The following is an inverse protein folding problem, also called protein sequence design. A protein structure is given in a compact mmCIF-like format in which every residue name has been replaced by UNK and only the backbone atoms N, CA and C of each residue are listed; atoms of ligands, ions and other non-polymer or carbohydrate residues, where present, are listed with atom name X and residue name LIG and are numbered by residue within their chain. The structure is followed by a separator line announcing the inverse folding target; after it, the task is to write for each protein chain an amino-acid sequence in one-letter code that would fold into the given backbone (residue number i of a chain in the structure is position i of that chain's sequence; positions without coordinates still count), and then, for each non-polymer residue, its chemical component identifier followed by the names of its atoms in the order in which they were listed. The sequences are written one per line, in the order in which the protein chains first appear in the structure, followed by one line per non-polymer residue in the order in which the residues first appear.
data_IF_270510254213
#
_entry.id   IF_270510254213
#
_cell.length_a   1.000
_cell.length_b   1.000
_cell.length_c   1.000
_cell.angle_alpha   90.00
_cell.angle_beta   90.00
_cell.angle_gamma   90.00
#
_symmetry.space_group_name_H-M   'P 1'
#
loop_
_entity.id
_entity.type
_entity.pdbx_description
1 polymer ?
#
# COMPACT_ATOMS: atom_id res chain seq x y z
N UNK A 1 5.98 -14.95 0.94
CA UNK A 1 6.20 -13.98 1.68
C UNK A 1 4.91 -13.60 2.69
N UNK A 2 4.72 -12.53 3.59
CA UNK A 2 3.45 -12.12 4.12
C UNK A 2 2.44 -11.47 3.25
N UNK A 3 3.01 -11.29 1.86
CA UNK A 3 1.97 -10.72 0.89
C UNK A 3 1.85 -11.56 0.17
N UNK A 4 2.01 -12.77 -0.36
CA UNK A 4 1.78 -13.77 -1.00
C UNK A 4 0.91 -14.80 -0.30
N UNK A 5 0.90 -15.01 1.13
CA UNK A 5 -0.02 -15.80 1.99
C UNK A 5 -1.64 -14.93 2.02
N UNK A 6 -1.59 -13.27 2.08
CA UNK A 6 -2.61 -12.37 1.56
C UNK A 6 -2.87 -12.45 0.68
N UNK A 7 -2.43 -12.96 -0.44
CA UNK A 7 -3.55 -12.82 -1.83
C UNK A 7 -4.17 -14.36 -1.97
N UNK A 8 -3.17 -15.54 -1.46
CA UNK A 8 -3.52 -16.91 -1.28
C UNK A 8 -5.16 -16.82 -0.76
N UNK A 9 -4.76 -16.25 0.61
CA UNK A 9 -5.95 -16.30 1.11
C UNK A 9 -7.24 -15.36 0.77
N UNK A 10 -7.36 -14.40 -0.02
CA UNK A 10 -8.27 -13.71 -0.98
C UNK A 10 -8.78 -14.72 -1.91
N UNK A 11 -7.64 -14.75 -2.69
CA UNK A 11 -8.11 -15.47 -4.10
C UNK A 11 -8.68 -17.03 -3.33
N UNK A 12 -8.78 -17.82 -2.79
CA UNK A 12 -9.42 -18.93 -1.90
C UNK A 12 -10.84 -19.01 -2.10
N UNK A 13 -10.91 -17.40 -1.56
CA UNK A 13 -12.53 -16.79 -0.92
C UNK A 13 -13.54 -16.35 -2.68
N UNK A 14 -12.17 -15.48 -2.96
CA UNK A 14 -13.01 -14.88 -4.44
C UNK A 14 -11.49 -14.75 -5.19
N UNK A 15 -11.75 -15.54 -6.33
CA UNK A 15 -10.44 -15.93 -7.69
C UNK A 15 -10.67 -13.89 -7.84
N UNK A 16 -9.27 -13.83 -8.05
CA UNK A 16 -9.40 -12.29 -9.04
C UNK A 16 -9.05 -12.46 -10.71
N UNK A 17 -9.54 -12.09 -11.09
CA UNK A 17 -9.45 -11.32 -12.92
C UNK A 17 -8.13 -11.29 -13.20
N UNK A 18 -7.62 -11.10 -14.59
CA UNK A 18 -6.60 -10.76 -14.95
C UNK A 18 -6.24 -9.68 -14.91
N UNK A 19 -7.29 -8.51 -15.29
CA UNK A 19 -7.23 -7.08 -14.93
C UNK A 19 -7.08 -6.56 -13.47
N UNK A 20 -7.82 -7.44 -13.19
CA UNK A 20 -7.63 -6.80 -11.38
C UNK A 20 -6.14 -7.33 -10.39
N UNK A 21 -5.70 -8.59 -11.10
CA UNK A 21 -4.24 -8.68 -11.12
C UNK A 21 -3.67 -7.80 -11.71
N UNK A 22 -3.65 -7.63 -12.96
CA UNK A 22 -2.95 -6.70 -13.59
C UNK A 22 -2.46 -5.08 -13.21
N UNK A 23 -4.08 -4.73 -12.50
CA UNK A 23 -3.99 -3.33 -11.76
C UNK A 23 -3.42 -3.14 -10.39
N UNK A 24 -3.00 -4.32 -9.86
CA UNK A 24 -2.82 -4.21 -8.59
C UNK A 24 -1.47 -3.64 -8.07
N UNK A 25 -0.58 -3.95 -8.80
CA UNK A 25 0.58 -2.48 -8.74
C UNK A 25 0.56 -1.30 -8.45
N UNK A 26 -0.36 -0.91 -9.40
CA UNK A 26 -0.64 0.71 -9.76
C UNK A 26 -1.29 0.85 -8.74
N UNK A 27 -2.48 0.27 -8.29
CA UNK A 27 -3.33 0.68 -6.77
C UNK A 27 -2.80 0.43 -5.96
N UNK A 28 -1.43 -0.36 -5.28
CA UNK A 28 -0.79 -0.46 -4.48
C UNK A 28 -0.21 0.44 -4.21
N UNK A 29 0.42 1.70 -5.48
CA UNK A 29 0.88 2.33 -5.58
C UNK A 29 0.23 3.65 -5.18
N UNK A 30 -1.32 4.22 -5.65
CA UNK A 30 -1.96 4.48 -5.23
C UNK A 30 -2.13 4.70 -3.91
N UNK A 31 -1.98 3.43 -3.52
CA UNK A 31 -2.57 3.10 -1.88
C UNK A 31 -1.74 4.14 -1.00
N UNK A 32 -0.13 3.69 -1.29
CA UNK A 32 0.63 4.21 -0.29
C UNK A 32 0.67 6.07 -0.65
N UNK A 33 0.15 6.38 -1.79
CA UNK A 33 0.32 7.90 -2.16
C UNK A 33 -0.91 8.29 -0.84
N UNK A 34 -1.76 7.39 -1.12
CA UNK A 34 -3.13 8.09 -0.08
C UNK A 34 -2.90 8.21 1.38
N UNK A 35 -2.14 7.23 1.91
CA UNK A 35 -1.42 7.61 3.65
C UNK A 35 -0.50 8.02 3.96
N UNK A 36 0.19 8.22 2.32
CA UNK A 36 1.40 9.22 2.82
C UNK A 36 0.59 10.84 2.72
N UNK A 37 0.01 11.13 2.41
CA UNK A 37 -0.83 12.65 1.89
C UNK A 37 -1.36 13.00 3.41
N UNK A 38 -2.56 11.94 3.77
CA UNK A 38 -2.91 11.83 5.14
C UNK A 38 -2.36 12.11 5.89
N UNK A 39 -1.13 10.81 6.27
CA UNK A 39 -0.18 11.35 7.41
C UNK A 39 0.01 12.79 7.21
N UNK A 40 1.05 13.10 6.14
CA UNK A 40 1.65 14.60 5.42
C UNK A 40 0.36 15.60 6.32
N UNK A 41 -0.45 15.86 5.82
CA UNK A 41 -1.74 16.70 6.21
C UNK A 41 -1.40 16.38 7.92
N UNK A 42 -1.57 15.02 8.75
CA UNK A 42 -1.67 15.79 10.32
C UNK A 42 -0.24 15.97 10.47
N UNK A 43 0.41 15.82 10.03
CA UNK A 43 1.73 16.07 10.40
C UNK A 43 2.23 17.26 10.58
N UNK A 44 1.24 18.41 10.05
CA UNK A 44 1.30 19.54 9.57
C UNK A 44 0.64 20.57 10.21
N UNK A 45 -1.18 19.91 10.20
CA UNK A 45 -2.00 20.48 10.59
C UNK A 45 -2.43 20.08 12.39
N UNK A 46 -2.25 19.35 12.62
CA UNK A 46 -2.42 18.56 14.43
C UNK A 46 -1.06 19.40 15.53
N UNK A 47 -1.42 20.58 15.74
CA UNK A 47 -0.85 21.31 16.99
C UNK A 47 -0.28 19.99 17.88
N UNK A 48 0.94 20.49 18.09
CA UNK A 48 1.93 19.82 19.41
C UNK A 48 1.45 20.01 20.65
N UNK A 49 1.09 18.62 21.29
CA UNK A 49 0.36 18.65 23.01
C UNK A 49 -1.14 17.91 22.27
N UNK A 50 -1.26 17.53 21.31
CA UNK A 50 -2.45 16.66 20.95
C UNK A 50 -2.45 15.17 21.71
N UNK A 51 -3.68 14.43 22.07
CA UNK A 51 -3.42 13.05 22.67
C UNK A 51 -3.55 12.27 20.83
N UNK A 52 -3.30 12.56 19.88
CA UNK A 52 -3.27 12.19 18.39
C UNK A 52 -1.28 11.82 18.56
N UNK A 53 -0.95 10.81 18.13
CA UNK A 53 0.68 10.66 18.00
C UNK A 53 0.56 10.75 16.30
N UNK A 54 1.59 11.99 16.18
CA UNK A 54 1.53 11.98 14.73
C UNK A 54 2.67 11.07 14.52
N UNK A 55 2.57 10.13 13.07
CA UNK A 55 3.24 9.82 12.05
C UNK A 55 3.92 9.63 11.28
N UNK A 56 5.15 9.33 11.04
CA UNK A 56 6.37 10.05 10.20
C UNK A 56 5.77 9.70 8.62
N UNK A 57 4.75 10.56 7.54
CA UNK A 57 4.91 10.34 6.60
C UNK A 57 5.95 9.76 5.72
N UNK A 58 6.80 9.76 6.15
CA UNK A 58 8.18 9.22 4.93
C UNK A 58 8.24 7.26 5.09
N UNK A 59 7.80 7.01 5.99
CA UNK A 59 6.98 5.60 5.99
C UNK A 59 6.22 5.09 4.66
N UNK A 60 5.78 6.02 4.60
CA UNK A 60 5.09 5.98 3.13
C UNK A 60 5.47 5.79 1.55
N UNK A 61 6.51 6.75 2.07
CA UNK A 61 7.81 7.01 0.92
C UNK A 61 8.42 5.62 0.23
N UNK A 62 8.74 5.08 1.60
CA UNK A 62 9.28 4.16 1.12
C UNK A 62 8.66 2.93 0.89
N UNK A 63 7.35 2.47 1.08
CA UNK A 63 6.31 1.93 0.74
C UNK A 63 6.09 2.26 -1.03
N UNK A 64 5.90 3.41 -1.21
CA UNK A 64 5.73 3.46 -2.53
C UNK A 64 6.51 3.21 -3.59
N UNK A 65 7.50 4.02 -2.97
CA UNK A 65 8.95 3.53 -4.06
C UNK A 65 9.23 2.05 -4.23
N UNK A 66 8.73 0.94 -3.35
CA UNK A 66 8.58 -0.57 -3.27
C UNK A 66 7.72 -0.55 -4.10
N UNK A 67 6.59 -0.21 -4.52
CA UNK A 67 5.32 -0.82 -5.20
C UNK A 67 5.07 -0.10 -6.41
N UNK A 68 6.40 0.90 -6.72
CA UNK A 68 6.99 1.66 -7.70
C UNK A 68 8.45 0.88 -8.74
N UNK A 69 8.94 -0.22 -8.02
CA UNK A 69 9.91 -1.06 -8.52
C UNK A 69 9.18 -2.65 -8.93
N UNK A 70 8.04 -2.73 -8.92
CA UNK A 70 7.41 -3.94 -9.07
C UNK A 70 6.84 -3.23 -10.27
N UNK A 71 7.50 -4.89 -11.26
CA UNK A 71 6.43 -4.77 -12.53
C UNK A 71 5.46 -5.65 -12.90
N UNK A 72 5.49 -6.99 -12.38
CA UNK A 72 4.45 -7.89 -12.80
C UNK A 72 3.53 -8.37 -10.89
N UNK A 73 2.58 -8.68 -10.82
CA UNK A 73 1.43 -9.25 -10.33
C UNK A 73 2.78 -10.58 -9.39
N UNK A 74 2.86 -11.33 -10.70
CA UNK A 74 4.27 -12.15 -9.71
C UNK A 74 5.07 -12.01 -8.77
N UNK A 75 5.64 -10.63 -8.98
CA UNK A 75 6.72 -9.72 -8.06
C UNK A 75 5.92 -10.08 -6.47
N UNK A 76 4.41 -9.90 -6.43
CA UNK A 76 3.90 -9.77 -4.98
C UNK A 76 3.37 -11.37 -4.96
N UNK A 77 3.74 -12.27 -5.47
CA UNK A 77 3.30 -13.78 -5.07
C UNK A 77 1.85 -14.43 -6.22
N UNK A 78 1.53 -13.16 -7.00
CA UNK A 78 0.44 -13.99 -7.52
C UNK A 78 0.87 -14.51 -8.81
N UNK A 79 0.29 -15.79 -9.12
CA UNK A 79 1.00 -16.70 -9.79
C UNK A 79 -0.61 -16.57 -10.67
#
# INVERSE_FOLDING_TARGET
TKGTALLAGYQSVRPLEAEEKAALPMLARGSALRFMLTRLYDWLTVPDGGLVMKRDPTEYIRRMRFHRAIKSPSEYGLT
#
